data_IF_622145654980
#
_entry.id   IF_622145654980
#
_cell.length_a   1.000
_cell.length_b   1.000
_cell.length_c   1.000
_cell.angle_alpha   90.00
_cell.angle_beta   90.00
_cell.angle_gamma   90.00
#
_symmetry.space_group_name_H-M   'P 1'
#
loop_
_entity.id
_entity.type
_entity.pdbx_description
1 polymer ?
#
# COMPACT_ATOMS: atom_id res chain seq x y z
N UNK A 1 -7.21 -14.52 -16.57
CA UNK A 1 -6.99 -13.12 -15.61
C UNK A 1 -5.51 -14.31 -15.05
N UNK A 2 -5.01 -12.75 -14.20
CA UNK A 2 -3.69 -14.06 -13.53
C UNK A 2 -3.71 -15.15 -12.52
N UNK A 3 -3.08 -15.75 -12.32
CA UNK A 3 -3.77 -17.28 -11.60
C UNK A 3 -4.03 -16.93 -10.46
N UNK A 4 -2.89 -15.75 -9.26
CA UNK A 4 -3.28 -15.46 -8.53
C UNK A 4 -5.29 -14.84 -7.93
N UNK A 5 -5.31 -14.09 -9.45
CA UNK A 5 -6.55 -13.85 -9.22
C UNK A 5 -7.85 -14.82 -9.45
N UNK A 6 -7.59 -16.22 -10.26
CA UNK A 6 -8.16 -17.47 -10.20
C UNK A 6 -8.85 -17.60 -9.70
N UNK A 7 -7.27 -18.12 -8.60
CA UNK A 7 -7.48 -18.88 -7.10
C UNK A 7 -8.55 -17.86 -6.49
N UNK A 8 -8.50 -16.54 -6.34
CA UNK A 8 -9.11 -15.99 -5.27
C UNK A 8 -10.81 -15.68 -5.51
N UNK A 9 -11.10 -16.00 -7.01
CA UNK A 9 -12.29 -15.96 -7.71
C UNK A 9 -13.07 -16.92 -7.17
N UNK A 10 -12.50 -18.11 -7.33
CA UNK A 10 -12.97 -19.70 -6.63
C UNK A 10 -13.10 -19.65 -5.50
N UNK A 11 -12.22 -19.68 -4.39
CA UNK A 11 -12.01 -19.07 -2.77
C UNK A 11 -13.37 -18.29 -2.69
N UNK A 12 -13.38 -17.29 -3.16
CA UNK A 12 -15.16 -16.43 -3.02
C UNK A 12 -16.09 -17.00 -3.51
N UNK A 13 -16.06 -17.90 -4.78
CA UNK A 13 -17.70 -18.45 -5.24
C UNK A 13 -17.66 -20.02 -4.45
N UNK A 14 -16.38 -20.10 -4.15
CA UNK A 14 -16.97 -21.60 -3.22
C UNK A 14 -17.31 -21.26 -1.47
N UNK A 15 -16.84 -19.67 -1.21
CA UNK A 15 -17.33 -19.35 -0.19
C UNK A 15 -19.18 -18.94 0.12
N UNK A 16 -19.74 -18.99 -1.18
CA UNK A 16 -20.64 -18.22 -1.77
C UNK A 16 -21.02 -16.86 -1.65
N UNK A 17 -20.16 -16.37 -2.08
CA UNK A 17 -20.11 -14.68 -2.72
C UNK A 17 -20.42 -14.45 -3.62
N UNK A 18 -21.23 -14.02 -4.52
CA UNK A 18 -21.56 -13.66 -5.62
C UNK A 18 -22.16 -12.63 -5.69
N UNK A 19 -23.35 -12.62 -7.04
CA UNK A 19 -24.17 -11.54 -7.09
C UNK A 19 -25.43 -10.93 -6.05
N UNK A 20 -24.75 -9.46 -6.04
CA UNK A 20 -25.81 -8.89 -4.70
C UNK A 20 -24.76 -9.07 -3.29
N UNK A 21 -23.26 -9.34 -3.24
CA UNK A 21 -22.97 -9.23 -1.65
C UNK A 21 -21.61 -8.42 -2.52
N UNK A 22 -20.96 -7.71 -1.53
CA UNK A 22 -20.14 -6.49 -1.27
C UNK A 22 -19.15 -7.39 -0.70
N UNK A 23 -17.82 -7.17 -1.36
CA UNK A 23 -16.55 -7.29 -0.43
C UNK A 23 -15.87 -6.66 -0.27
N UNK A 24 -15.17 -5.82 0.78
CA UNK A 24 -13.93 -5.13 1.26
C UNK A 24 -13.13 -5.39 1.18
N UNK A 25 -12.30 -4.26 0.46
CA UNK A 25 -10.94 -4.51 -0.13
C UNK A 25 -10.32 -3.36 -0.08
N UNK A 26 -8.85 -3.01 -0.17
CA UNK A 26 -8.11 -1.54 0.01
C UNK A 26 -8.35 -2.02 -2.03
N UNK A 27 -8.38 0.06 -2.40
CA UNK A 27 -8.13 0.49 -3.57
C UNK A 27 -6.63 0.87 -3.70
N UNK A 28 -5.32 0.47 -2.84
CA UNK A 28 -4.20 0.69 -3.44
C UNK A 28 -3.64 -0.93 -3.66
N UNK A 29 -3.12 -0.54 -4.91
CA UNK A 29 -2.68 -1.88 -5.95
C UNK A 29 -3.02 -2.85 -5.99
N UNK A 30 -4.47 -3.10 -5.44
CA UNK A 30 -5.25 -4.28 -5.70
C UNK A 30 -6.19 -4.91 -6.97
N UNK A 31 -6.02 -4.18 -8.27
CA UNK A 31 -6.66 -4.39 -8.92
C UNK A 31 -7.15 -5.80 -9.80
N UNK A 32 -6.21 -6.82 -10.00
CA UNK A 32 -6.78 -7.91 -9.99
C UNK A 32 -7.46 -8.65 -8.95
N UNK A 33 -7.27 -8.33 -7.68
CA UNK A 33 -8.11 -8.69 -6.92
C UNK A 33 -9.52 -8.17 -6.92
N UNK A 34 -9.48 -6.43 -7.69
CA UNK A 34 -11.23 -6.33 -7.62
C UNK A 34 -11.59 -6.92 -9.08
N UNK A 35 -10.96 -7.24 -10.04
CA UNK A 35 -11.05 -8.10 -11.11
C UNK A 35 -11.95 -9.32 -10.36
N UNK A 36 -11.31 -10.16 -9.86
CA UNK A 36 -11.70 -11.66 -9.00
C UNK A 36 -13.21 -11.23 -8.21
N UNK A 37 -13.45 -10.28 -7.68
CA UNK A 37 -14.23 -9.79 -7.34
C UNK A 37 -15.29 -9.96 -8.08
N UNK A 38 -14.87 -8.82 -8.66
CA UNK A 38 -16.14 -8.96 -9.86
C UNK A 38 -16.73 -9.61 -10.87
N UNK A 39 -15.38 -11.28 -10.94
CA UNK A 39 -15.72 -11.72 -11.88
C UNK A 39 -16.41 -13.40 -10.92
N UNK A 40 -16.94 -13.11 -9.63
CA UNK A 40 -18.10 -13.65 -9.26
C UNK A 40 -19.51 -13.02 -9.33
N UNK A 41 -19.81 -11.81 -9.72
CA UNK A 41 -20.34 -11.02 -9.95
C UNK A 41 -20.67 -10.19 -8.44
N UNK A 42 -20.26 -10.29 -7.50
CA UNK A 42 -19.94 -9.59 -6.29
C UNK A 42 -19.03 -7.82 -6.76
N UNK A 43 -19.78 -6.90 -5.53
CA UNK A 43 -19.59 -5.74 -6.30
C UNK A 43 -18.24 -5.07 -5.06
N UNK A 44 -17.00 -4.89 -5.58
CA UNK A 44 -16.04 -4.33 -5.05
C UNK A 44 -16.14 -3.39 -3.55
N UNK A 45 -16.22 -3.08 -2.66
CA UNK A 45 -16.12 -1.83 -1.71
C UNK A 45 -14.72 -1.99 -1.28
N UNK A 46 -14.14 -0.29 -1.75
CA UNK A 46 -13.42 -0.13 -1.76
C UNK A 46 -12.69 1.02 0.20
N UNK A 47 -12.17 0.18 0.87
CA UNK A 47 -11.79 1.23 2.54
C UNK A 47 -10.17 1.25 1.98
N UNK A 48 -9.99 2.66 3.14
CA UNK A 48 -8.68 2.94 2.99
C UNK A 48 -7.26 2.08 3.58
N UNK A 49 -6.35 2.56 3.41
CA UNK A 49 -4.96 1.60 4.08
C UNK A 49 -4.62 2.51 5.40
N UNK A 50 -3.87 1.88 5.97
CA UNK A 50 -2.94 2.29 6.79
C UNK A 50 -1.94 2.73 6.31
N UNK A 51 -1.12 4.03 6.99
CA UNK A 51 -0.12 5.09 6.46
C UNK A 51 1.21 4.31 6.36
N UNK A 52 1.59 3.35 6.91
CA UNK A 52 3.11 2.93 7.03
C UNK A 52 3.54 1.67 6.77
N UNK A 53 2.43 0.20 7.15
CA UNK A 53 1.93 -0.71 6.08
C UNK A 53 1.33 -0.52 4.01
N UNK A 54 0.97 0.30 4.43
CA UNK A 54 -0.20 0.14 2.99
C UNK A 54 -1.36 -0.79 2.90
N UNK A 55 -1.16 -1.81 3.98
CA UNK A 55 -2.09 -2.66 3.59
C UNK A 55 -3.64 -2.00 4.14
N UNK A 56 -4.35 -2.88 4.54
CA UNK A 56 -5.91 -2.47 4.61
C UNK A 56 -6.09 -2.45 6.02
N UNK A 57 -6.42 -1.37 6.48
CA UNK A 57 -6.79 -0.58 7.29
C UNK A 57 -7.97 -1.53 8.09
N UNK A 58 -8.08 -2.15 9.21
CA UNK A 58 -9.19 -2.69 10.06
C UNK A 58 -9.88 -1.82 10.65
N UNK A 59 -9.97 -0.60 10.92
CA UNK A 59 -10.92 0.63 10.83
C UNK A 59 -11.79 1.02 10.13
N UNK A 60 -10.59 1.53 9.03
CA UNK A 60 -11.42 2.19 7.48
C UNK A 60 -12.32 0.77 6.59
N UNK A 61 -12.26 -0.58 7.07
CA UNK A 61 -12.87 -1.51 6.48
C UNK A 61 -13.86 -2.11 7.15
N UNK A 62 -13.68 -2.01 8.81
CA UNK A 62 -14.96 -1.63 9.37
C UNK A 62 -16.14 -0.70 9.46
N UNK A 63 -15.51 0.41 8.99
CA UNK A 63 -16.51 1.79 8.79
C UNK A 63 -17.35 1.53 7.73
N UNK A 64 -16.91 0.70 6.61
CA UNK A 64 -17.55 0.47 5.39
C UNK A 64 -18.44 -0.10 5.23
N UNK A 65 -18.83 -1.17 6.43
CA UNK A 65 -19.47 -2.46 5.77
C UNK A 65 -21.15 -1.53 6.33
N UNK A 66 -21.42 -3.00 5.39
CA UNK A 66 -23.52 -2.75 4.95
C UNK A 66 -23.61 -4.04 4.93
N UNK A 67 -25.00 -4.17 5.38
CA UNK A 67 -25.74 -5.52 5.60
C UNK A 67 -25.55 -6.32 4.00
N UNK A 68 -25.21 -5.78 3.31
CA UNK A 68 -24.62 -6.68 1.94
C UNK A 68 -23.10 -7.38 1.81
N UNK A 69 -22.26 -6.40 2.67
CA UNK A 69 -21.17 -7.14 2.82
C UNK A 69 -21.08 -8.91 3.13
N UNK A 70 -20.57 -9.36 2.73
CA UNK A 70 -20.15 -10.74 2.76
C UNK A 70 -18.63 -11.37 2.92
N UNK A 71 -17.69 -10.15 2.73
CA UNK A 71 -16.23 -11.06 2.85
C UNK A 71 -15.23 -9.36 2.65
N UNK A 72 -14.40 -9.42 3.46
CA UNK A 72 -13.53 -8.78 3.53
C UNK A 72 -11.97 -9.58 2.63
N UNK A 73 -11.43 -9.05 1.72
CA UNK A 73 -10.01 -9.71 1.45
C UNK A 73 -9.16 -8.73 1.31
N UNK A 74 -8.04 -8.77 2.27
CA UNK A 74 -6.90 -8.04 2.42
C UNK A 74 -5.84 -8.09 1.25
N UNK A 75 -4.40 -7.29 1.45
CA UNK A 75 -3.65 -7.56 0.26
C UNK A 75 -2.33 -7.05 1.00
N UNK A 76 -1.79 -7.92 0.49
CA UNK A 76 -0.33 -7.93 2.07
C UNK A 76 0.90 -7.23 0.64
N UNK A 77 1.08 -5.47 1.13
CA UNK A 77 1.56 -4.91 0.44
C UNK A 77 2.52 -4.94 0.08
N UNK A 78 3.19 -4.81 -1.24
CA UNK A 78 4.53 -4.78 -1.52
C UNK A 78 5.65 -5.55 -0.09
N UNK A 79 4.75 -6.89 0.05
CA UNK A 79 5.44 -8.29 0.83
C UNK A 79 5.52 -7.70 2.42
N UNK A 80 4.65 -6.40 2.55
CA UNK A 80 4.26 -6.02 4.08
C UNK A 80 2.89 -7.04 4.49
N UNK A 81 2.85 -7.91 5.38
CA UNK A 81 1.64 -8.80 5.92
C UNK A 81 0.75 -7.39 6.57
N UNK A 82 -0.78 -7.73 5.91
CA UNK A 82 -1.74 -7.20 6.46
C UNK A 82 -1.95 -7.53 7.60
N UNK A 83 -2.52 -6.62 8.69
CA UNK A 83 -2.63 -6.76 10.12
C UNK A 83 -4.08 -8.20 10.00
N UNK A 84 -3.98 -9.17 9.82
CA UNK A 84 -5.27 -9.92 9.67
C UNK A 84 -5.51 -10.40 11.45
N UNK A 85 -5.20 -10.09 12.18
CA UNK A 85 -5.20 -9.83 13.58
C UNK A 85 -6.78 -9.05 13.99
N UNK A 86 -6.30 -8.01 13.83
CA UNK A 86 -7.46 -6.34 13.48
C UNK A 86 -8.54 -7.06 12.50
N UNK A 87 -8.63 -7.18 11.30
CA UNK A 87 -9.25 -7.39 9.95
C UNK A 87 -10.19 -8.72 10.28
N UNK A 88 -9.61 -10.30 11.20
CA UNK A 88 -10.35 -10.98 11.62
C UNK A 88 -11.28 -10.42 12.80
N UNK A 89 -10.81 -10.05 13.43
CA UNK A 89 -11.47 -9.33 14.50
C UNK A 89 -12.58 -8.62 13.90
N UNK A 90 -12.21 -7.59 13.38
CA UNK A 90 -13.51 -6.78 12.29
C UNK A 90 -14.44 -7.45 11.80
N UNK A 91 -13.78 -8.61 10.62
CA UNK A 91 -14.92 -9.68 9.95
C UNK A 91 -15.55 -10.16 11.31
N UNK A 92 -15.03 -11.01 12.71
CA UNK A 92 -16.05 -11.29 13.42
C UNK A 92 -16.94 -10.95 13.79
N UNK A 93 -16.90 -9.52 13.83
CA UNK A 93 -17.61 -8.67 14.38
C UNK A 93 -19.48 -8.75 13.90
N UNK A 94 -18.89 -8.75 12.94
CA UNK A 94 -19.92 -8.19 11.57
C UNK A 94 -20.57 -9.97 10.92
N UNK A 95 -19.75 -11.05 10.68
CA UNK A 95 -20.24 -12.08 10.46
C UNK A 95 -19.87 -12.15 9.26
N UNK A 96 -18.39 -11.70 9.01
CA UNK A 96 -18.25 -11.69 7.53
C UNK A 96 -16.93 -12.40 7.40
N UNK A 97 -16.95 -13.47 6.02
CA UNK A 97 -15.57 -13.73 5.75
C UNK A 97 -14.21 -12.74 5.69
N UNK A 98 -13.08 -13.55 6.10
CA UNK A 98 -11.52 -12.92 5.96
C UNK A 98 -10.99 -14.36 4.77
N UNK A 99 -10.88 -13.72 3.82
CA UNK A 99 -10.23 -14.46 2.67
C UNK A 99 -8.74 -14.18 2.24
N UNK A 100 -8.28 -14.53 3.30
CA UNK A 100 -6.62 -14.03 2.59
C UNK A 100 -5.55 -14.57 1.71
N UNK A 101 -4.95 -13.91 0.71
CA UNK A 101 -4.60 -14.22 -0.72
C UNK A 101 -3.20 -14.18 -0.20
N UNK A 102 -2.35 -14.93 -0.25
CA UNK A 102 -0.70 -14.81 -0.40
C UNK A 102 -0.43 -14.87 -1.67
N UNK A 103 0.45 -14.12 -2.06
CA UNK A 103 1.41 -13.86 -3.30
C UNK A 103 3.02 -13.81 -3.16
N UNK A 104 3.13 -14.02 -2.24
CA UNK A 104 4.87 -14.39 -1.81
C UNK A 104 5.30 -15.23 -2.01
N UNK A 105 5.25 -16.22 -3.42
CA UNK A 105 5.66 -17.46 -2.94
C UNK A 105 7.27 -18.03 -3.30
N UNK A 106 7.91 -16.90 -3.29
CA UNK A 106 9.25 -16.73 -3.29
C UNK A 106 10.07 -17.68 -2.01
N UNK A 107 11.12 -18.06 -2.40
CA UNK A 107 12.42 -18.98 -1.88
C UNK A 107 12.74 -18.03 -0.56
N UNK A 108 12.64 -18.50 0.78
CA UNK A 108 13.51 -18.12 2.12
C UNK A 108 14.59 -17.60 1.58
N UNK A 109 15.11 -17.92 1.46
CA UNK A 109 16.98 -17.31 0.99
C UNK A 109 17.01 -16.16 0.08
N UNK A 110 15.91 -16.15 -0.59
CA UNK A 110 15.64 -14.98 -1.33
C UNK A 110 14.78 -13.68 -0.70
N UNK A 111 14.08 -13.66 0.27
CA UNK A 111 13.37 -12.86 1.63
C UNK A 111 14.15 -12.80 1.99
N UNK A 112 14.76 -13.58 2.35
CA UNK A 112 16.10 -13.10 3.85
C UNK A 112 17.55 -11.83 3.20
N UNK A 113 17.88 -12.58 1.64
CA UNK A 113 18.74 -11.15 1.12
C UNK A 113 17.96 -10.08 0.96
N UNK A 114 16.67 -10.23 0.74
CA UNK A 114 15.44 -9.03 0.44
C UNK A 114 15.74 -8.00 1.80
N UNK A 115 15.71 -8.72 3.18
CA UNK A 115 15.38 -8.63 3.78
C UNK A 115 16.83 -7.90 4.66
N UNK A 116 17.89 -8.20 4.45
CA UNK A 116 18.95 -7.61 5.11
C UNK A 116 19.68 -6.34 4.30
N UNK A 117 19.10 -6.70 2.64
CA UNK A 117 18.93 -5.28 1.50
C UNK A 117 18.16 -4.31 2.28
N UNK A 118 16.61 -4.29 2.69
CA UNK A 118 16.12 -3.58 3.39
C UNK A 118 16.82 -3.20 4.40
N UNK A 119 17.25 -3.77 5.45
CA UNK A 119 17.83 -3.58 6.86
C UNK A 119 19.07 -2.36 6.26
N UNK A 120 19.74 -2.53 5.19
CA UNK A 120 21.33 -1.77 5.27
C UNK A 120 20.58 -0.28 4.67
N UNK A 121 19.37 -0.41 3.75
CA UNK A 121 19.08 0.93 3.62
C UNK A 121 18.30 1.53 4.29
N UNK A 122 16.80 1.05 5.22
CA UNK A 122 16.18 1.49 6.10
C UNK A 122 17.62 2.46 7.27
N UNK A 123 18.43 1.55 7.59
CA UNK A 123 19.95 2.33 8.42
C UNK A 123 20.79 3.97 7.87
N UNK A 124 20.43 3.68 6.74
CA UNK A 124 21.31 4.93 5.66
C UNK A 124 20.73 5.78 5.09
N UNK A 125 19.53 5.54 4.63
CA UNK A 125 18.40 6.36 3.90
C UNK A 125 17.98 7.51 4.93
N UNK A 126 18.12 8.96 4.59
CA UNK A 126 18.19 10.32 5.27
C UNK A 126 16.94 10.96 4.36
N UNK A 127 17.38 11.27 3.17
CA UNK A 127 16.38 11.71 2.27
C UNK A 127 15.06 11.27 1.71
N UNK A 128 14.45 10.21 2.51
CA UNK A 128 12.94 10.00 2.14
C UNK A 128 12.97 8.89 3.36
N UNK A 129 11.50 8.27 3.57
CA UNK A 129 10.79 8.35 4.30
C UNK A 129 10.88 6.22 4.19
N UNK A 130 11.60 6.07 4.91
CA UNK A 130 11.50 4.34 4.80
C UNK A 130 10.68 2.95 5.23
N UNK A 131 10.61 2.61 4.68
CA UNK A 131 9.11 1.57 4.67
C UNK A 131 9.59 1.07 6.72
N UNK A 132 8.40 1.69 7.24
CA UNK A 132 7.76 1.19 8.92
C UNK A 132 7.32 -0.18 8.89
N UNK A 133 7.91 -1.60 9.63
CA UNK A 133 7.03 -2.61 10.14
C UNK A 133 7.02 -2.57 11.55
N UNK A 134 6.03 -2.71 11.58
CA UNK A 134 4.92 -2.56 12.75
C UNK A 134 5.65 -4.17 13.93
N UNK A 135 6.03 -4.11 14.99
CA UNK A 135 6.30 -4.93 15.84
C UNK A 135 5.60 -6.40 15.76
N UNK A 136 6.13 -7.50 14.77
CA UNK A 136 5.59 -8.57 15.09
C UNK A 136 5.06 -8.92 13.79
N UNK A 137 4.94 -7.55 12.87
CA UNK A 137 4.63 -7.77 11.33
C UNK A 137 5.79 -8.40 10.36
N UNK A 138 5.04 -9.54 9.56
CA UNK A 138 6.23 -9.70 8.87
C UNK A 138 6.78 -8.65 7.43
N UNK A 139 7.64 -8.62 7.09
CA UNK A 139 7.97 -8.35 5.52
C UNK A 139 8.81 -8.86 4.78
N UNK A 140 8.62 -9.12 3.56
CA UNK A 140 9.63 -9.68 2.71
C UNK A 140 10.12 -9.35 1.77
N UNK A 141 9.54 -7.62 1.73
CA UNK A 141 10.26 -6.67 1.27
C UNK A 141 10.28 -6.84 -0.69
N UNK A 142 9.16 -7.49 -0.99
CA UNK A 142 8.86 -8.25 -2.34
C UNK A 142 9.52 -6.50 -3.42
N UNK A 143 8.94 -5.29 -2.77
CA UNK A 143 9.08 -3.98 -3.35
C UNK A 143 9.77 -3.34 -1.86
N UNK A 144 11.05 -2.49 -2.18
CA UNK A 144 11.73 -1.41 -1.20
C UNK A 144 10.73 -0.25 -1.74
N UNK A 145 9.31 0.05 -0.89
CA UNK A 145 8.61 1.55 -1.44
C UNK A 145 9.20 2.02 0.08
N UNK A 146 9.69 3.56 -0.82
CA UNK A 146 9.73 4.40 0.55
C UNK A 146 8.94 5.78 -0.29
N UNK A 147 8.57 6.96 0.55
CA UNK A 147 8.10 8.11 0.73
C UNK A 147 8.63 9.12 0.27
N UNK A 148 8.78 9.83 -0.62
CA UNK A 148 9.59 10.92 -1.16
C UNK A 148 8.84 12.14 -0.44
N UNK A 149 9.42 13.20 0.30
CA UNK A 149 9.04 13.93 0.85
C UNK A 149 8.84 15.12 0.21
N UNK A 150 7.76 16.14 0.22
CA UNK A 150 7.48 17.23 -0.53
C UNK A 150 5.78 17.39 -0.63
N UNK A 151 5.52 17.96 -1.54
CA UNK A 151 4.07 18.04 -2.47
C UNK A 151 3.40 17.16 -3.12
N UNK A 152 3.73 15.58 -2.81
CA UNK A 152 3.29 14.35 -3.70
C UNK A 152 3.90 14.45 -4.65
N UNK A 153 2.73 14.51 -5.53
CA UNK A 153 3.44 13.32 -7.23
C UNK A 153 4.09 14.24 -7.86
N UNK A 154 4.01 16.03 -7.83
CA UNK A 154 5.19 16.59 -8.74
C UNK A 154 6.77 16.20 -7.83
N UNK A 155 6.87 16.30 -6.64
CA UNK A 155 8.27 16.30 -5.98
C UNK A 155 8.81 14.56 -6.10
N UNK A 156 7.74 13.77 -6.40
CA UNK A 156 8.13 12.41 -6.14
C UNK A 156 8.38 11.87 -7.60
N UNK A 157 7.32 12.36 -9.09
CA UNK A 157 8.26 12.43 -10.04
C UNK A 157 9.56 12.92 -10.56
N UNK A 158 9.79 13.80 -10.40
CA UNK A 158 11.22 14.41 -10.07
C UNK A 158 12.05 13.79 -9.79
N UNK A 159 11.64 13.56 -8.50
CA UNK A 159 12.85 12.90 -7.44
C UNK A 159 13.36 11.38 -8.29
N UNK A 160 12.21 11.23 -8.91
CA UNK A 160 12.50 9.83 -9.74
C UNK A 160 13.35 9.84 -10.82
N UNK A 161 12.80 11.08 -11.41
CA UNK A 161 13.55 11.34 -13.10
C UNK A 161 14.94 11.58 -12.76
N UNK A 162 15.54 12.46 -11.44
CA UNK A 162 16.95 12.61 -11.10
C UNK A 162 17.72 11.17 -10.78
N UNK A 163 16.97 10.33 -9.86
CA UNK A 163 17.58 8.85 -9.73
C UNK A 163 18.01 7.90 -11.20
N UNK A 164 16.28 8.03 -11.90
CA UNK A 164 16.76 7.58 -13.45
C UNK A 164 18.13 7.75 -14.29
N UNK A 165 18.15 9.39 -14.38
CA UNK A 165 19.38 10.19 -15.12
C UNK A 165 20.65 9.43 -14.14
N UNK A 166 20.86 9.32 -12.89
CA UNK A 166 21.59 8.67 -12.14
C UNK A 166 22.51 7.23 -12.25
N UNK A 167 21.25 6.63 -13.36
CA UNK A 167 21.04 4.68 -13.83
C UNK A 167 20.70 4.20 -12.19
N UNK A 168 19.54 5.09 -11.39
CA UNK A 168 18.80 3.67 -10.56
C UNK A 168 17.55 3.77 -10.95
N UNK A 169 17.26 2.41 -11.04
CA UNK A 169 16.00 2.04 -11.69
C UNK A 169 14.86 1.72 -10.56
N UNK A 170 14.69 3.13 -10.56
CA UNK A 170 13.24 3.46 -9.52
C UNK A 170 11.67 3.15 -10.15
N UNK A 171 10.76 2.57 -9.15
CA UNK A 171 9.49 2.75 -10.20
C UNK A 171 8.35 3.30 -8.98
N UNK A 172 7.24 4.31 -10.32
CA UNK A 172 6.09 4.32 -9.35
C UNK A 172 5.32 2.77 -8.98
N UNK A 173 5.25 2.62 -8.18
CA UNK A 173 4.73 1.03 -7.64
C UNK A 173 3.41 1.44 -7.63
N UNK A 174 2.01 2.27 -7.88
CA UNK A 174 0.63 2.41 -7.96
C UNK A 174 0.48 4.01 -8.69
N UNK A 175 0.37 3.84 -9.81
CA UNK A 175 0.32 5.28 -10.62
C UNK A 175 -1.04 5.92 -10.28
N UNK A 176 -2.04 4.86 -10.49
CA UNK A 176 -3.61 5.35 -10.14
C UNK A 176 -4.23 4.24 -9.28
N UNK A 177 -5.10 4.82 -8.08
CA UNK A 177 -5.47 3.50 -6.78
C UNK A 177 -6.70 3.28 -7.75
N UNK A 178 -7.38 1.73 -7.74
CA UNK A 178 -8.36 1.18 -8.58
C UNK A 178 -9.69 2.10 -8.61
N UNK A 179 -10.06 2.75 -7.42
CA UNK A 179 -11.09 3.55 -7.18
C UNK A 179 -11.46 4.89 -8.07
N UNK A 180 -10.47 5.01 -9.10
CA UNK A 180 -9.83 6.26 -9.97
C UNK A 180 -9.80 5.55 -11.17
N UNK A 181 -9.52 3.51 -11.48
CA UNK A 181 -9.07 3.28 -12.99
C UNK A 181 -10.41 3.76 -13.76
N UNK A 182 -10.72 3.42 -14.92
CA UNK A 182 -11.58 3.19 -15.49
C UNK A 182 -12.18 1.81 -15.35
N UNK A 183 -13.89 1.74 -15.05
CA UNK A 183 -14.47 0.19 -15.08
C UNK A 183 -14.60 0.44 -13.28
N UNK A 184 -13.85 0.79 -12.48
CA UNK A 184 -13.93 0.83 -10.81
C UNK A 184 -13.96 2.39 -9.99
N UNK A 185 -14.09 3.15 -11.21
CA UNK A 185 -14.63 4.39 -10.76
C UNK A 185 -15.43 4.70 -9.65
N UNK A 186 -15.28 5.02 -8.62
CA UNK A 186 -16.11 5.90 -7.85
C UNK A 186 -15.93 6.91 -6.86
N UNK A 187 -16.95 7.82 -6.79
CA UNK A 187 -17.20 9.33 -5.52
C UNK A 187 -16.48 8.86 -4.41
N UNK A 188 -15.30 8.23 -4.24
CA UNK A 188 -14.97 8.00 -2.77
C UNK A 188 -13.64 8.42 -2.44
N UNK A 189 -13.52 9.35 -0.93
CA UNK A 189 -12.14 9.78 -0.97
C UNK A 189 -11.47 9.08 0.20
N UNK A 190 -10.21 8.18 -0.20
CA UNK A 190 -9.09 7.77 0.16
C UNK A 190 -8.18 7.79 0.72
N UNK A 191 -7.53 9.01 1.83
CA UNK A 191 -6.98 9.97 2.04
C UNK A 191 -5.31 9.24 2.00
N UNK A 192 -5.00 7.77 2.45
CA UNK A 192 -3.83 7.54 2.47
C UNK A 192 -3.92 6.78 1.41
N UNK A 193 -4.58 6.17 0.84
CA UNK A 193 -4.60 5.77 -0.66
C UNK A 193 -4.30 6.31 -1.64
N UNK A 194 -4.60 7.53 -1.77
CA UNK A 194 -4.55 9.19 -2.35
C UNK A 194 -3.00 9.54 -1.65
N UNK A 195 -2.72 9.65 -0.69
CA UNK A 195 -1.28 10.16 -0.20
C UNK A 195 -0.17 9.37 -0.76
N UNK A 196 -0.64 8.00 -0.44
CA UNK A 196 0.33 6.97 -1.01
C UNK A 196 1.16 7.02 -2.30
N UNK A 197 -0.74 7.25 -3.35
CA UNK A 197 -0.06 7.40 -4.94
C UNK A 197 0.77 8.75 -5.04
N UNK A 198 0.95 9.35 -4.60
CA UNK A 198 1.20 10.61 -4.39
C UNK A 198 2.88 10.43 -4.36
N UNK A 199 3.26 9.97 -2.98
CA UNK A 199 4.85 10.18 -2.94
C UNK A 199 5.35 8.88 -2.57
N UNK A 200 4.88 7.40 -3.37
CA UNK A 200 5.46 5.85 -3.12
C UNK A 200 6.37 6.33 -4.26
N UNK A 201 7.62 5.34 -3.98
CA UNK A 201 8.18 5.16 -5.12
C UNK A 201 9.10 3.92 -4.54
N UNK A 202 9.31 3.04 -5.32
CA UNK A 202 9.88 2.13 -5.31
C UNK A 202 11.59 1.74 -5.89
N UNK A 203 12.20 1.90 -5.12
CA UNK A 203 13.53 1.80 -5.10
C UNK A 203 14.36 0.44 -5.29
N UNK A 204 15.00 0.22 -6.28
CA UNK A 204 15.65 -1.04 -6.04
C UNK A 204 15.93 -1.65 -4.98
N UNK A 205 15.76 -3.43 -4.45
CA UNK A 205 16.17 -4.04 -3.75
C UNK A 205 16.21 -5.28 -3.75
N UNK A 206 16.14 -5.69 -5.12
CA UNK A 206 16.80 -6.93 -5.36
C UNK A 206 17.33 -7.72 -4.93
N UNK A 207 17.49 -8.86 -5.02
CA UNK A 207 18.32 -10.25 -4.61
C UNK A 207 20.12 -10.56 -5.03
N UNK A 208 19.85 -9.22 -6.06
CA UNK A 208 20.91 -9.50 -6.49
C UNK A 208 22.25 -8.11 -6.76
N UNK A 209 21.30 -7.11 -6.07
CA UNK A 209 22.27 -5.65 -5.92
C UNK A 209 23.53 -6.32 -5.34
N UNK A 210 24.57 -5.64 -5.96
CA UNK A 210 26.18 -5.71 -5.24
C UNK A 210 25.76 -4.47 -4.10
N UNK A 211 27.03 -4.64 -3.23
CA UNK A 211 26.86 -3.50 -1.97
C UNK A 211 27.11 -1.66 -2.68
N UNK A 212 27.99 -1.88 -3.82
CA UNK A 212 27.97 -0.37 -4.58
C UNK A 212 26.98 -0.40 -4.90
N UNK A 213 26.01 -0.94 -5.31
CA UNK A 213 24.85 -0.27 -5.89
C UNK A 213 23.84 0.06 -4.84
N UNK A 214 23.44 -0.62 -3.85
CA UNK A 214 23.07 -0.07 -2.68
C UNK A 214 23.72 1.27 -2.39
N UNK A 215 24.42 0.84 -2.10
CA UNK A 215 25.63 2.56 -1.61
C UNK A 215 25.07 3.41 -2.35
N UNK A 216 25.29 3.42 -4.21
CA UNK A 216 24.52 4.43 -5.04
C UNK A 216 23.40 4.96 -4.89
N UNK A 217 22.20 4.25 -4.62
CA UNK A 217 20.83 4.61 -4.26
C UNK A 217 20.74 5.17 -2.98
N UNK A 218 21.44 4.80 -1.78
CA UNK A 218 21.67 5.88 -0.83
C UNK A 218 21.97 6.99 -0.73
N UNK A 219 23.56 7.05 -1.37
CA UNK A 219 23.63 8.43 -1.91
C UNK A 219 23.41 9.19 -2.45
N UNK A 220 22.35 8.92 -3.57
CA UNK A 220 21.39 9.76 -4.51
C UNK A 220 20.52 9.95 -4.25
N UNK A 221 19.62 9.63 -3.24
CA UNK A 221 18.29 9.44 -2.33
C UNK A 221 18.49 10.63 -1.07
N UNK A 222 19.85 10.28 -0.49
CA UNK A 222 20.41 11.24 0.32
C UNK A 222 20.26 12.76 -0.16
N UNK A 223 21.42 12.30 -1.68
CA UNK A 223 21.69 14.33 -1.77
C UNK A 223 20.55 14.99 -2.36
N UNK A 224 19.37 14.20 -2.81
CA UNK A 224 17.76 14.62 -3.38
C UNK A 224 17.29 14.70 -2.03
N UNK A 225 17.10 14.21 -0.73
CA UNK A 225 16.13 14.58 -0.28
C UNK A 225 16.55 15.91 1.31
N UNK A 226 18.00 16.51 0.94
CA UNK A 226 18.05 17.74 1.83
C UNK A 226 17.52 18.62 0.43
N UNK A 227 16.93 18.78 -0.26
CA UNK A 227 16.50 19.94 -1.34
C UNK A 227 15.34 19.84 -1.19
N UNK A 228 14.11 18.78 -0.72
CA UNK A 228 12.76 18.42 -1.06
C UNK A 228 12.09 18.76 0.82
N UNK A 229 12.80 19.38 1.58
CA UNK A 229 12.33 20.08 2.58
C UNK A 229 10.97 20.44 2.48
N UNK A 230 9.69 19.97 3.47
CA UNK A 230 8.27 20.50 3.04
C UNK A 230 8.11 21.75 3.84
N UNK A 231 7.60 22.85 3.07
CA UNK A 231 7.38 23.93 3.80
C UNK A 231 6.06 23.77 4.91
N UNK A 232 6.37 24.05 6.23
CA UNK A 232 5.54 24.02 6.84
C UNK A 232 4.30 24.51 6.78
N UNK A 233 2.92 23.38 6.22
CA UNK A 233 1.61 23.99 6.21
C UNK A 233 0.93 24.95 7.25
N UNK A 234 0.76 26.20 7.69
CA UNK A 234 0.02 27.01 7.91
C UNK A 234 -1.23 26.36 8.44
N UNK A 235 -1.15 25.95 10.07
CA UNK A 235 -2.27 25.21 10.66
C UNK A 235 -3.81 26.11 10.18
N UNK A 236 -4.92 25.51 9.86
CA UNK A 236 -5.82 26.77 9.68
C UNK A 236 -6.80 26.14 11.09
N UNK A 237 -6.10 27.27 12.18
CA UNK A 237 -6.54 28.04 13.70
C UNK A 237 -7.67 28.99 12.83
N UNK A 238 -8.39 28.46 12.68
CA UNK A 238 -9.59 29.08 13.17
C UNK A 238 -10.23 28.79 14.53
N UNK A 239 -9.59 29.15 15.56
CA UNK A 239 -10.75 29.23 16.92
C UNK A 239 -11.35 30.57 16.63
N UNK A 240 -12.87 30.70 17.10
CA UNK A 240 -13.55 31.39 17.29
C UNK A 240 -13.46 31.16 18.83
N UNK A 241 -12.83 31.76 20.10
CA UNK A 241 -13.67 31.91 21.06
C UNK A 241 -14.53 33.34 21.14
N UNK A 242 -15.64 33.05 21.37
CA UNK A 242 -16.76 33.99 22.04
C UNK A 242 -16.72 33.57 23.39
N UNK A 243 -16.12 34.87 24.39
CA UNK A 243 -17.05 34.93 25.79
C UNK A 243 -16.54 34.61 26.88
N UNK A 244 -16.94 35.90 27.59
CA UNK A 244 -17.07 36.03 29.06
C UNK A 244 -15.80 35.84 29.80
N UNK A 245 -15.30 37.62 30.37
CA UNK A 245 -16.34 38.38 31.90
C UNK A 245 -16.19 39.15 31.13
#
# INVERSE_FOLDING_TARGET
MGRAAERLERALTDSGVGAGDEVVMPSFAAQEVAHAVRATGATPVFADIDADSFCLSADAAAGVVTPRTAAIVPVHQFGHRADLAGLGEAARRHGLLLLDHEEDESPAAEILHRQAHAAYLNARLRGVRTPRVAAGAGHTYQQYVVRVPGNGRPDRDAFAMVLRSKGIACRVPVQTPVHRTPGFRRDLRLPETERAADECLALPSGSSLSRRELQRVVSACNALGGLLRPVPRLGSGRERSRARV
#
